data_IF_629712650717
#
_entry.id   IF_629712650717
#
_cell.length_a   1.000
_cell.length_b   1.000
_cell.length_c   1.000
_cell.angle_alpha   90.00
_cell.angle_beta   90.00
_cell.angle_gamma   90.00
#
_symmetry.space_group_name_H-M   'P 1'
#
loop_
_entity.id
_entity.type
_entity.pdbx_description
1 polymer ?
#
# COMPACT_ATOMS: atom_id res chain seq x y z
N UNK A 1 5.28 22.38 1.47
CA UNK A 1 4.60 22.41 1.98
C UNK A 1 3.59 22.01 2.36
N UNK A 2 3.81 21.18 3.64
CA UNK A 2 3.17 20.36 4.70
C UNK A 2 3.02 21.28 5.42
N UNK A 3 1.84 20.81 6.54
CA UNK A 3 1.31 21.75 7.18
C UNK A 3 -0.06 22.55 7.31
N UNK A 4 -0.33 23.02 8.60
CA UNK A 4 -1.68 23.49 8.46
C UNK A 4 -1.99 24.90 7.85
N UNK A 5 -1.15 25.23 6.64
CA UNK A 5 -1.35 26.17 6.04
C UNK A 5 -2.59 26.73 5.64
N UNK A 6 -3.26 27.62 6.02
CA UNK A 6 -4.62 28.33 5.12
C UNK A 6 -4.44 27.73 3.62
N UNK A 7 -5.60 26.97 3.61
CA UNK A 7 -5.86 27.00 1.94
C UNK A 7 -7.42 27.69 1.76
N UNK A 8 -7.82 28.10 1.01
CA UNK A 8 -8.76 29.47 0.39
C UNK A 8 -10.45 28.60 0.41
N UNK A 9 -9.98 27.30 0.19
CA UNK A 9 -11.61 26.09 -0.33
C UNK A 9 -11.52 24.87 1.25
N UNK A 10 -10.25 25.13 1.87
CA UNK A 10 -11.23 23.84 3.34
C UNK A 10 -10.45 24.14 3.99
N UNK A 11 -11.08 24.19 5.07
CA UNK A 11 -10.23 23.76 6.82
C UNK A 11 -9.16 22.92 6.53
N UNK A 12 -7.96 23.62 7.05
CA UNK A 12 -6.91 22.52 7.00
C UNK A 12 -6.60 22.33 8.88
N UNK A 13 -7.50 22.28 9.50
CA UNK A 13 -7.33 21.93 11.01
C UNK A 13 -6.33 22.66 11.60
N UNK A 14 -6.22 24.12 11.24
CA UNK A 14 -5.09 24.65 12.16
C UNK A 14 -5.48 25.37 13.28
N UNK A 15 -7.01 24.67 13.90
CA UNK A 15 -7.04 25.51 14.83
C UNK A 15 -7.33 27.01 15.41
N UNK A 16 -6.88 28.28 14.12
CA UNK A 16 -7.13 29.37 14.19
C UNK A 16 -8.48 30.27 14.50
N UNK A 17 -9.54 29.55 14.07
CA UNK A 17 -10.33 30.21 13.65
C UNK A 17 -11.24 29.43 15.42
N UNK A 18 -11.16 28.74 15.51
CA UNK A 18 -11.95 28.09 17.08
C UNK A 18 -10.91 29.32 18.24
N UNK A 19 -9.62 29.61 18.34
CA UNK A 19 -9.14 30.15 19.28
C UNK A 19 -8.90 31.63 19.03
N UNK A 20 -8.88 32.17 17.69
CA UNK A 20 -9.04 33.71 17.92
C UNK A 20 -9.98 34.21 17.49
N UNK A 21 -11.23 33.22 17.13
CA UNK A 21 -12.93 33.83 17.07
C UNK A 21 -13.60 32.86 17.54
N UNK A 22 -13.81 31.96 18.57
CA UNK A 22 -14.25 31.39 19.08
C UNK A 22 -16.09 31.42 19.15
N UNK A 23 -16.29 32.78 19.12
CA UNK A 23 -18.31 32.99 19.35
C UNK A 23 -18.32 33.21 17.43
N UNK A 24 -17.40 32.60 16.67
CA UNK A 24 -18.02 33.04 15.34
C UNK A 24 -17.62 31.70 14.31
N UNK A 25 -16.79 30.89 15.08
CA UNK A 25 -16.57 29.61 14.22
C UNK A 25 -16.83 28.61 15.52
N UNK A 26 -17.78 27.23 15.47
CA UNK A 26 -17.90 26.29 15.60
C UNK A 26 -17.09 24.75 14.66
N UNK A 27 -16.58 24.14 15.42
CA UNK A 27 -16.21 22.96 14.79
C UNK A 27 -16.99 21.59 15.33
N UNK A 28 -18.00 20.97 14.40
CA UNK A 28 -18.81 19.43 14.82
C UNK A 28 -17.93 18.88 14.11
N UNK A 29 -17.86 17.46 14.31
CA UNK A 29 -18.19 16.30 13.87
C UNK A 29 -19.41 15.82 12.66
N UNK A 30 -18.83 15.47 11.98
CA UNK A 30 -19.90 15.23 10.15
C UNK A 30 -20.11 13.76 10.75
N UNK A 31 -21.42 13.71 11.24
CA UNK A 31 -22.02 12.70 11.62
C UNK A 31 -22.60 11.58 10.54
N UNK A 32 -22.37 12.15 8.98
CA UNK A 32 -22.19 11.43 7.91
C UNK A 32 -20.89 10.80 7.65
N UNK A 33 -19.92 11.07 7.70
CA UNK A 33 -18.59 10.54 7.56
C UNK A 33 -18.07 9.64 8.64
N UNK A 34 -18.91 9.71 10.01
CA UNK A 34 -18.96 8.67 11.01
C UNK A 34 -19.54 7.43 10.73
N UNK A 35 -20.76 7.62 9.78
CA UNK A 35 -21.50 6.51 8.89
C UNK A 35 -20.37 5.52 7.90
N UNK A 36 -19.53 5.97 7.40
CA UNK A 36 -18.86 5.55 6.06
C UNK A 36 -18.34 4.44 6.75
N UNK A 37 -18.17 3.28 6.18
CA UNK A 37 -17.83 1.68 6.11
C UNK A 37 -18.38 0.79 6.53
N UNK A 38 -17.69 0.16 7.17
CA UNK A 38 -17.81 -0.79 8.12
C UNK A 38 -17.56 -1.21 9.55
N UNK A 39 -18.03 -2.70 9.80
CA UNK A 39 -17.65 -3.13 11.29
C UNK A 39 -15.95 -3.22 10.95
N UNK A 40 -15.10 -3.24 10.19
CA UNK A 40 -13.73 -3.69 10.05
C UNK A 40 -12.79 -2.53 9.12
N UNK A 41 -13.35 -1.66 8.17
CA UNK A 41 -12.79 -0.75 7.13
C UNK A 41 -14.00 0.31 7.46
N UNK A 42 -13.50 0.99 8.50
CA UNK A 42 -14.17 2.61 8.79
C UNK A 42 -13.47 4.13 8.05
N UNK A 43 -14.44 4.74 8.33
CA UNK A 43 -13.84 6.32 7.90
C UNK A 43 -12.58 6.73 8.41
N UNK A 44 -12.05 6.11 8.98
CA UNK A 44 -10.67 6.56 9.17
C UNK A 44 -9.69 5.82 8.37
N UNK A 45 -10.15 4.64 7.87
CA UNK A 45 -9.33 3.59 7.01
C UNK A 45 -9.56 3.79 5.71
N UNK A 46 -10.96 3.95 5.26
CA UNK A 46 -10.95 4.92 4.04
C UNK A 46 -10.12 5.95 3.95
N UNK A 47 -10.42 6.96 4.38
CA UNK A 47 -9.82 8.65 4.30
C UNK A 47 -8.23 8.36 4.18
N UNK A 48 -7.57 7.30 4.89
CA UNK A 48 -6.11 6.68 5.07
C UNK A 48 -5.52 6.77 3.36
N UNK A 49 -6.42 5.66 3.01
CA UNK A 49 -6.51 4.74 2.04
C UNK A 49 -6.62 5.41 1.03
N UNK A 50 -7.38 6.27 0.88
CA UNK A 50 -7.58 7.07 -0.07
C UNK A 50 -6.09 8.01 0.00
N UNK A 51 -6.13 9.10 0.90
CA UNK A 51 -3.93 9.85 1.15
C UNK A 51 -3.41 9.15 0.26
N UNK A 52 -3.27 7.85 1.37
CA UNK A 52 -1.82 6.99 0.43
C UNK A 52 -2.22 7.06 -0.94
N UNK A 53 -3.26 6.77 -1.35
CA UNK A 53 -3.50 6.60 -3.34
C UNK A 53 -3.43 7.77 -4.19
N UNK A 54 -3.08 8.69 -3.69
CA UNK A 54 -3.60 9.90 -3.72
C UNK A 54 -2.37 10.39 -4.21
N UNK A 55 -1.52 10.73 -2.95
CA UNK A 55 -0.16 11.15 -2.57
C UNK A 55 0.99 10.43 -2.90
N UNK A 56 0.45 8.79 -2.70
CA UNK A 56 2.06 8.09 -2.60
C UNK A 56 2.48 8.47 -1.52
N UNK A 57 2.16 8.66 -0.37
CA UNK A 57 2.49 8.20 0.99
C UNK A 57 2.10 8.31 2.30
N UNK A 58 2.62 7.62 3.05
CA UNK A 58 1.90 7.12 4.76
C UNK A 58 1.38 8.59 5.14
N UNK A 59 0.78 8.34 6.08
CA UNK A 59 0.45 9.70 6.83
C UNK A 59 1.05 9.77 8.01
N UNK A 60 1.20 10.79 7.82
CA UNK A 60 2.25 11.30 9.14
C UNK A 60 1.21 11.77 10.84
N UNK A 61 1.42 11.26 11.43
CA UNK A 61 0.34 11.72 12.83
C UNK A 61 1.44 11.85 13.98
N UNK A 62 0.64 13.12 14.82
CA UNK A 62 1.26 13.04 16.22
C UNK A 62 0.95 12.79 17.65
N UNK A 63 1.12 12.72 18.67
CA UNK A 63 0.69 12.41 19.68
C UNK A 63 0.61 10.87 20.60
N UNK A 64 1.14 9.97 19.45
CA UNK A 64 1.40 8.77 19.87
C UNK A 64 0.00 8.15 19.70
N UNK A 65 0.56 6.76 19.82
CA UNK A 65 -0.86 5.26 19.57
C UNK A 65 -1.44 5.55 20.81
N UNK A 66 -3.27 5.95 20.83
CA UNK A 66 -4.00 5.93 21.74
C UNK A 66 -5.09 4.59 21.83
N UNK A 67 -4.82 4.22 20.95
CA UNK A 67 -5.79 2.41 20.90
C UNK A 67 -5.42 1.53 21.41
N UNK A 68 -5.64 0.68 21.23
CA UNK A 68 -5.81 -0.90 22.21
C UNK A 68 -4.75 -1.35 21.80
N UNK A 69 -3.85 -1.78 22.82
CA UNK A 69 -2.56 -2.53 22.67
C UNK A 69 -2.10 -3.44 21.70
N UNK A 70 -3.26 -4.58 21.55
CA UNK A 70 -3.15 -5.73 20.49
C UNK A 70 -4.67 -5.48 19.86
N UNK A 71 -4.71 -6.05 18.87
CA UNK A 71 -5.87 -6.14 18.00
C UNK A 71 -5.79 -7.94 17.41
N UNK A 72 -6.72 -8.21 16.38
CA UNK A 72 -6.98 -9.64 15.77
C UNK A 72 -5.81 -8.99 14.51
N UNK A 73 -5.57 -10.23 14.37
CA UNK A 73 -5.01 -10.48 12.39
C UNK A 73 -3.44 -9.77 12.29
N UNK A 74 -3.49 -8.60 11.81
CA UNK A 74 -2.26 -8.04 11.64
C UNK A 74 -2.29 -7.16 12.71
N UNK A 75 -3.35 -6.41 13.74
CA UNK A 75 -3.08 -5.79 14.80
C UNK A 75 -2.70 -6.37 16.17
N UNK A 76 -2.24 -8.20 15.79
CA UNK A 76 -1.98 -8.90 16.76
C UNK A 76 -0.29 -8.43 16.79
N UNK A 77 0.68 -8.37 15.55
CA UNK A 77 1.85 -8.50 14.89
C UNK A 77 2.35 -7.17 15.45
N UNK A 78 3.86 -6.92 15.79
CA UNK A 78 4.45 -6.19 16.48
C UNK A 78 5.69 -6.42 15.38
N UNK A 79 6.09 -5.23 15.04
CA UNK A 79 7.52 -5.67 13.91
C UNK A 79 8.45 -4.93 14.74
N UNK A 80 9.64 -5.83 14.48
CA UNK A 80 10.63 -6.07 15.46
C UNK A 80 11.41 -4.75 15.01
N UNK A 81 12.82 -4.11 15.94
CA UNK A 81 13.48 -3.29 15.35
C UNK A 81 14.91 -3.42 16.40
N UNK A 82 16.20 -3.40 15.46
CA UNK A 82 17.87 -3.39 16.05
C UNK A 82 17.71 -1.85 17.08
N UNK A 83 18.02 -2.09 18.25
CA UNK A 83 18.32 -0.79 18.92
C UNK A 83 19.92 -1.05 18.68
N UNK A 84 20.50 -1.71 19.25
CA UNK A 84 22.04 -2.07 19.98
C UNK A 84 22.76 -3.02 18.99
N UNK A 85 22.67 -3.62 18.86
CA UNK A 85 22.99 -5.29 18.51
C UNK A 85 23.47 -4.66 16.13
N UNK A 86 22.26 -4.06 16.01
CA UNK A 86 22.81 -3.64 14.41
C UNK A 86 22.11 -2.35 14.06
N UNK A 87 22.73 -1.64 13.33
CA UNK A 87 22.15 -0.30 13.50
C UNK A 87 21.08 -0.55 12.50
N UNK A 88 20.03 0.26 12.45
CA UNK A 88 18.93 0.29 11.11
C UNK A 88 19.43 1.28 10.07
N UNK A 89 19.21 0.64 8.96
CA UNK A 89 19.76 1.21 7.84
C UNK A 89 18.39 2.33 7.69
N UNK A 90 18.66 3.61 6.72
CA UNK A 90 17.96 4.18 5.79
C UNK A 90 17.44 3.88 5.10
N UNK A 91 15.92 3.96 5.03
CA UNK A 91 14.66 3.53 3.70
C UNK A 91 14.98 4.89 2.73
N UNK A 92 15.38 5.98 2.85
CA UNK A 92 15.10 6.79 2.07
C UNK A 92 16.41 7.12 1.28
N UNK A 93 17.46 7.41 1.85
CA UNK A 93 19.13 7.87 1.51
C UNK A 93 19.87 6.56 1.42
N UNK A 94 19.77 5.30 2.02
CA UNK A 94 20.32 4.46 2.07
C UNK A 94 19.29 3.24 0.95
N UNK A 95 18.39 3.65 0.50
CA UNK A 95 17.72 2.75 -0.54
C UNK A 95 18.48 1.95 -1.64
N UNK A 96 19.70 2.47 -2.14
CA UNK A 96 20.34 1.55 -2.77
C UNK A 96 21.06 0.39 -2.63
N UNK A 97 20.78 -0.07 -1.71
CA UNK A 97 21.13 -1.01 -1.00
C UNK A 97 19.81 -2.41 -0.69
N UNK A 98 18.64 -2.03 -0.80
CA UNK A 98 17.41 -2.28 -0.37
C UNK A 98 16.73 -2.44 -1.85
N UNK A 99 16.70 -3.88 -1.91
CA UNK A 99 15.85 -4.99 -2.61
C UNK A 99 14.61 -5.30 -2.83
N UNK A 100 13.66 -4.96 -2.99
CA UNK A 100 12.34 -5.27 -3.23
C UNK A 100 12.05 -6.47 -3.86
N UNK A 101 12.55 -6.56 -5.01
CA UNK A 101 12.69 -7.90 -5.69
C UNK A 101 11.90 -9.22 -5.52
N UNK A 102 11.20 -9.49 -6.06
CA UNK A 102 10.59 -10.90 -5.04
C UNK A 102 10.10 -12.02 -6.37
N UNK A 103 10.56 -12.94 -5.83
CA UNK A 103 10.66 -14.03 -7.52
C UNK A 103 9.55 -15.23 -7.26
N UNK A 104 8.60 -15.55 -7.86
CA UNK A 104 7.34 -16.49 -7.72
C UNK A 104 7.25 -17.36 -8.46
N UNK A 105 7.72 -18.51 -8.01
CA UNK A 105 7.65 -20.03 -8.79
C UNK A 105 8.92 -21.01 -8.07
N UNK A 106 9.25 -21.74 -8.42
CA UNK A 106 10.51 -22.85 -7.92
C UNK A 106 11.92 -22.71 -8.35
N UNK A 107 12.61 -22.63 -7.46
CA UNK A 107 13.95 -22.70 -6.95
C UNK A 107 14.49 -23.74 -6.49
N UNK A 108 15.67 -24.34 -6.97
CA UNK A 108 16.12 -25.80 -6.21
C UNK A 108 16.91 -25.04 -5.17
N UNK A 109 16.42 -26.38 -4.06
CA UNK A 109 17.16 -25.54 -2.78
C UNK A 109 18.64 -25.25 -2.64
N UNK A 110 19.37 -25.81 -3.37
CA UNK A 110 20.65 -25.61 -3.37
C UNK A 110 21.55 -25.74 -5.18
N UNK A 111 22.47 -24.75 -5.57
CA UNK A 111 23.04 -25.13 -7.03
C UNK A 111 23.83 -26.43 -7.02
N UNK A 112 23.95 -26.64 -7.81
CA UNK A 112 24.64 -28.08 -8.15
C UNK A 112 25.90 -27.81 -9.60
N UNK A 113 26.97 -28.00 -9.43
CA UNK A 113 27.74 -27.62 -10.07
C UNK A 113 28.94 -29.45 -10.77
N UNK A 114 29.48 -29.03 -12.15
CA UNK A 114 30.10 -29.93 -12.48
C UNK A 114 31.61 -29.80 -12.56
N UNK A 115 31.96 -30.79 -12.80
CA UNK A 115 33.83 -30.85 -12.05
C UNK A 115 34.42 -29.30 -13.22
N UNK A 116 33.87 -28.87 -14.28
CA UNK A 116 34.05 -27.67 -14.93
C UNK A 116 33.90 -26.61 -14.53
N UNK A 117 32.82 -26.29 -13.77
CA UNK A 117 32.44 -25.30 -12.44
C UNK A 117 30.95 -24.81 -13.09
N UNK A 118 30.33 -25.70 -14.11
CA UNK A 118 29.22 -25.22 -14.67
C UNK A 118 28.11 -25.78 -14.39
N UNK A 119 26.63 -24.93 -13.97
CA UNK A 119 25.58 -25.07 -12.85
C UNK A 119 24.69 -26.58 -13.76
N UNK A 120 24.71 -27.49 -12.73
CA UNK A 120 24.07 -28.37 -13.04
C UNK A 120 22.52 -28.99 -12.60
N UNK A 121 21.53 -29.54 -13.08
CA UNK A 121 20.34 -29.56 -12.36
C UNK A 121 19.32 -28.72 -13.01
N UNK A 122 18.11 -28.67 -12.82
CA UNK A 122 16.96 -27.70 -13.00
C UNK A 122 17.33 -26.09 -13.00
N UNK A 123 17.22 -24.98 -14.07
CA UNK A 123 16.95 -24.08 -13.81
C UNK A 123 16.07 -23.05 -12.79
N UNK A 124 15.74 -22.26 -12.29
CA UNK A 124 14.86 -21.67 -11.61
C UNK A 124 13.61 -21.42 -13.07
N UNK A 125 12.58 -21.85 -12.29
CA UNK A 125 10.81 -21.56 -12.90
C UNK A 125 10.46 -20.61 -12.36
N UNK A 126 10.63 -19.10 -12.61
CA UNK A 126 10.34 -17.96 -11.32
C UNK A 126 9.85 -16.70 -12.77
N UNK A 127 8.68 -16.20 -11.81
CA UNK A 127 8.73 -14.39 -12.59
C UNK A 127 9.31 -13.71 -11.22
N UNK A 128 10.16 -12.47 -11.91
CA UNK A 128 10.95 -11.86 -11.07
C UNK A 128 9.38 -10.16 -11.17
N UNK A 129 9.44 -9.95 -9.85
CA UNK A 129 8.26 -8.67 -10.01
C UNK A 129 9.47 -7.44 -8.93
N UNK A 130 9.05 -6.54 -8.98
CA UNK A 130 10.14 -5.67 -8.11
C UNK A 130 9.25 -5.25 -6.98
N UNK A 131 8.56 -5.58 -6.93
CA UNK A 131 7.40 -5.03 -5.70
C UNK A 131 6.75 -6.65 -4.93
N UNK A 132 6.69 -6.33 -3.80
CA UNK A 132 6.15 -7.58 -3.34
C UNK A 132 4.37 -7.55 -3.03
N UNK A 133 3.82 -7.07 -4.07
CA UNK A 133 2.02 -7.03 -4.13
C UNK A 133 1.73 -7.53 -5.37
N UNK A 134 0.39 -7.72 -5.31
CA UNK A 134 -0.17 -7.71 -6.88
C UNK A 134 -1.79 -7.41 -6.52
N UNK A 135 -2.11 -7.30 -8.01
CA UNK A 135 -3.17 -6.62 -7.68
C UNK A 135 -4.40 -7.86 -7.93
N UNK A 136 -5.74 -8.01 -6.61
CA UNK A 136 -6.61 -9.24 -6.71
C UNK A 136 -7.84 -8.69 -7.85
N UNK A 137 -8.50 -10.07 -8.30
CA UNK A 137 -9.80 -9.97 -9.10
C UNK A 137 -10.82 -9.04 -8.03
N UNK A 138 -11.19 -7.69 -8.67
CA UNK A 138 -12.48 -7.08 -7.69
C UNK A 138 -13.48 -7.88 -7.57
N UNK A 139 -14.71 -7.38 -6.88
CA UNK A 139 -15.96 -8.09 -6.98
C UNK A 139 -16.75 -8.21 -8.39
N UNK A 140 -17.41 -8.75 -8.64
CA UNK A 140 -17.98 -8.80 -9.82
C UNK A 140 -18.86 -7.41 -10.05
N UNK A 141 -18.94 -6.94 -9.12
CA UNK A 141 -20.43 -5.64 -9.09
C UNK A 141 -19.40 -4.87 -9.40
N UNK A 142 -18.02 -4.48 -9.05
CA UNK A 142 -17.31 -3.62 -10.05
C UNK A 142 -16.71 -3.57 -10.92
N UNK A 143 -16.35 -4.93 -11.43
CA UNK A 143 -15.93 -5.23 -12.86
C UNK A 143 -16.48 -4.46 -13.98
N UNK A 144 -16.08 -3.00 -14.25
CA UNK A 144 -16.69 -1.65 -15.10
C UNK A 144 -14.96 -1.97 -16.30
N UNK A 145 -15.27 -1.30 -17.57
CA UNK A 145 -14.21 -2.00 -18.16
C UNK A 145 -13.15 -0.37 -17.33
N UNK A 146 -13.93 0.50 -17.41
CA UNK A 146 -12.81 1.64 -16.64
C UNK A 146 -12.05 1.37 -15.65
N UNK A 147 -12.49 0.74 -14.62
CA UNK A 147 -12.11 0.06 -13.48
C UNK A 147 -10.33 -0.97 -14.04
N UNK A 148 -11.15 -2.13 -15.04
CA UNK A 148 -10.10 -2.97 -15.13
C UNK A 148 -8.94 -2.49 -16.36
N UNK A 149 -8.94 -1.45 -16.54
CA UNK A 149 -8.16 -0.40 -17.92
C UNK A 149 -7.27 0.36 -16.43
N UNK A 150 -7.98 0.75 -15.42
CA UNK A 150 -7.07 1.65 -14.46
C UNK A 150 -6.46 0.04 -14.02
N UNK A 151 -6.87 -0.60 -13.45
CA UNK A 151 -6.01 -1.93 -12.70
C UNK A 151 -5.37 -2.46 -13.36
N UNK A 152 -5.09 -2.68 -14.88
CA UNK A 152 -4.32 -3.23 -15.50
C UNK A 152 -2.94 -1.97 -15.89
N UNK A 153 -3.36 -0.90 -15.98
CA UNK A 153 -2.41 0.06 -16.08
C UNK A 153 -1.36 0.07 -14.73
N UNK A 154 -2.24 0.63 -13.88
CA UNK A 154 -1.17 0.16 -12.60
C UNK A 154 -0.82 -0.94 -12.25
N UNK A 155 -1.25 -2.17 -12.55
CA UNK A 155 -0.15 -3.14 -12.79
C UNK A 155 1.06 -3.09 -13.28
N UNK A 156 1.12 -2.71 -14.77
CA UNK A 156 1.56 -1.91 -15.71
C UNK A 156 2.56 -1.28 -15.23
N UNK A 157 2.08 -0.57 -14.76
CA UNK A 157 3.15 0.89 -14.21
C UNK A 157 4.24 1.09 -12.87
N UNK A 158 3.50 -0.34 -12.15
CA UNK A 158 4.31 -1.11 -11.18
C UNK A 158 4.93 -2.08 -11.19
N UNK A 159 4.79 -2.44 -12.18
CA UNK A 159 6.03 -3.67 -12.88
C UNK A 159 5.33 -4.67 -12.37
N UNK A 160 3.78 -5.05 -11.87
CA UNK A 160 3.69 -6.33 -11.11
C UNK A 160 2.44 -6.76 -11.56
N UNK A 161 1.90 -8.01 -10.99
CA UNK A 161 0.59 -8.48 -11.54
C UNK A 161 -0.47 -8.09 -11.79
N UNK A 162 -2.13 -8.66 -12.34
CA UNK A 162 -3.06 -8.22 -11.73
C UNK A 162 -3.82 -9.73 -12.10
N UNK A 163 -4.60 -10.36 -10.94
CA UNK A 163 -5.47 -11.66 -11.33
C UNK A 163 -6.76 -11.06 -11.99
N UNK A 164 -7.17 -11.69 -12.93
CA UNK A 164 -8.06 -11.45 -13.48
C UNK A 164 -8.94 -13.07 -13.88
N UNK A 165 -10.31 -12.79 -13.92
CA UNK A 165 -10.89 -13.82 -14.33
C UNK A 165 -10.64 -14.56 -15.93
N UNK A 166 -10.91 -15.35 -16.57
CA UNK A 166 -10.34 -15.61 -17.87
C UNK A 166 -11.50 -15.52 -18.61
N UNK A 167 -12.74 -15.11 -18.19
CA UNK A 167 -13.55 -14.37 -19.05
C UNK A 167 -13.89 -13.40 -19.17
N UNK A 168 -13.58 -12.45 -18.69
CA UNK A 168 -12.66 -10.49 -18.46
C UNK A 168 -11.75 -10.76 -19.19
N UNK A 169 -10.56 -11.40 -19.25
CA UNK A 169 -9.12 -11.04 -20.17
C UNK A 169 -9.89 -11.62 -21.90
N UNK A 170 -10.58 -12.42 -21.61
CA UNK A 170 -10.93 -13.19 -23.35
C UNK A 170 -12.03 -12.09 -23.81
N UNK A 171 -13.20 -11.47 -23.31
CA UNK A 171 -13.84 -10.34 -23.20
C UNK A 171 -13.07 -8.93 -23.79
N UNK A 172 -12.42 -8.62 -23.09
CA UNK A 172 -11.66 -7.63 -22.93
C UNK A 172 -10.30 -7.06 -23.78
N UNK A 173 -10.16 -8.46 -24.69
CA UNK A 173 -8.96 -8.80 -25.35
C UNK A 173 -7.71 -8.49 -24.31
N UNK A 174 -7.72 -8.89 -23.46
CA UNK A 174 -6.18 -8.37 -22.97
C UNK A 174 -5.25 -9.69 -22.24
N UNK A 175 -3.83 -8.85 -22.60
CA UNK A 175 -2.88 -10.29 -22.30
C UNK A 175 -1.94 -9.57 -21.69
N UNK A 176 -1.66 -10.84 -20.98
CA UNK A 176 -0.49 -10.65 -19.94
C UNK A 176 1.17 -10.23 -21.04
N UNK A 177 1.57 -9.15 -20.61
CA UNK A 177 2.88 -8.72 -20.84
C UNK A 177 4.12 -9.82 -20.69
#
# INVERSE_FOLDING_TARGET
MGGLAPRENLCVGCLRCTTEHPDWVQIYRNPKFEEIGDSYFSAEYIETVNYEAQTGRIPVKGAGYRGRFGGKGWNSMWTDMSEIVRPTRDGIHGREFISTVVDIGRKPGFLSFNGEGSATGEAPRVISIPVPFLFDAPPISMMSETFLTALTEAARESQTLAILPITTIIKFGLSGS
#
